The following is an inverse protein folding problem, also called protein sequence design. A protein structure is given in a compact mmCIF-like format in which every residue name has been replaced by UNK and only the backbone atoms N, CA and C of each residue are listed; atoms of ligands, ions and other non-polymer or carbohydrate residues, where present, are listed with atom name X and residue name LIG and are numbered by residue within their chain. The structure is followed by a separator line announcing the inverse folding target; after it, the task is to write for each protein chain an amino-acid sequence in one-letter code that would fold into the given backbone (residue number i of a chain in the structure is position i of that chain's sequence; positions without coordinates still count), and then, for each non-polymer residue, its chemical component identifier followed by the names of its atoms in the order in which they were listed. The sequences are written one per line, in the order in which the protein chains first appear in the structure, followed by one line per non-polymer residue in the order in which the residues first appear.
data_IF_521854156910
#
_entry.id   IF_521854156910
#
_cell.length_a   1.000
_cell.length_b   1.000
_cell.length_c   1.000
_cell.angle_alpha   90.00
_cell.angle_beta   90.00
_cell.angle_gamma   90.00
#
_symmetry.space_group_name_H-M   'P 1'
#
loop_
_entity.id
_entity.type
_entity.pdbx_description
1 polymer ?
#
# COMPACT_ATOMS: atom_id res chain seq x y z
N UNK A 1 -47.66 7.59 5.40
CA UNK A 1 -46.93 7.60 4.23
C UNK A 1 -45.91 8.68 3.50
N UNK A 2 -44.94 8.67 4.25
CA UNK A 2 -44.19 9.61 4.04
C UNK A 2 -43.41 10.16 2.75
N UNK A 3 -43.67 10.92 1.99
CA UNK A 3 -43.29 11.59 -0.15
C UNK A 3 -41.89 11.89 0.40
N UNK A 4 -41.13 11.47 -0.24
CA UNK A 4 -39.44 12.60 -0.57
C UNK A 4 -40.53 14.16 -0.91
N UNK A 5 -39.63 14.96 0.13
CA UNK A 5 -40.10 16.82 -0.05
C UNK A 5 -39.33 17.03 -1.86
N UNK A 6 -40.32 17.69 -2.08
CA UNK A 6 -39.25 18.52 -3.13
C UNK A 6 -37.48 18.78 -3.07
N UNK A 7 -37.70 19.26 -1.70
CA UNK A 7 -36.27 19.61 -1.57
C UNK A 7 -35.41 18.44 -1.58
N UNK A 8 -36.04 17.01 -1.58
CA UNK A 8 -35.20 15.80 -1.65
C UNK A 8 -34.59 15.62 -3.02
N UNK A 9 -35.74 16.08 -4.15
CA UNK A 9 -35.27 16.00 -5.02
C UNK A 9 -33.95 17.40 -5.58
N UNK A 10 -34.67 18.02 -5.41
CA UNK A 10 -33.52 19.05 -5.78
C UNK A 10 -31.89 19.02 -5.18
N UNK A 11 -31.91 17.99 -3.73
CA UNK A 11 -30.72 17.60 -3.19
C UNK A 11 -30.09 16.68 -4.33
N UNK A 12 -30.96 15.74 -4.40
CA UNK A 12 -30.16 14.74 -6.13
C UNK A 12 -29.76 15.61 -7.29
N UNK A 13 -30.64 16.14 -7.70
CA UNK A 13 -30.37 17.04 -9.05
C UNK A 13 -28.98 18.05 -8.76
N UNK A 14 -29.12 18.83 -7.49
CA UNK A 14 -27.91 19.53 -7.15
C UNK A 14 -26.49 18.76 -7.25
N UNK A 15 -26.76 17.29 -6.63
CA UNK A 15 -25.47 16.54 -6.80
C UNK A 15 -24.45 16.69 -8.47
N UNK A 16 -25.72 16.58 -9.03
CA UNK A 16 -25.59 16.01 -10.27
C UNK A 16 -24.79 17.62 -11.60
N UNK A 17 -25.39 18.73 -10.47
CA UNK A 17 -25.02 20.02 -11.79
C UNK A 17 -23.90 20.35 -10.37
N UNK A 18 -24.01 20.61 -9.09
CA UNK A 18 -23.08 21.89 -8.55
C UNK A 18 -21.47 21.26 -9.21
N UNK A 19 -20.99 19.79 -9.61
CA UNK A 19 -19.51 19.85 -10.33
C UNK A 19 -19.45 20.74 -11.47
N UNK A 20 -20.63 20.61 -12.33
CA UNK A 20 -20.53 21.70 -13.76
C UNK A 20 -20.46 22.98 -13.06
N UNK A 21 -20.58 23.89 -11.95
CA UNK A 21 -20.80 25.01 -11.87
C UNK A 21 -19.74 25.30 -11.49
N UNK A 22 -18.94 24.96 -10.25
CA UNK A 22 -18.22 25.43 -9.28
C UNK A 22 -16.64 25.78 -10.01
N UNK A 23 -16.45 25.05 -10.96
CA UNK A 23 -15.31 25.35 -12.22
C UNK A 23 -14.74 24.80 -13.19
N UNK A 24 -14.95 25.09 -14.62
CA UNK A 24 -14.54 24.10 -15.66
C UNK A 24 -12.84 23.60 -15.66
N UNK A 25 -12.38 24.12 -15.03
CA UNK A 25 -10.87 23.62 -14.96
C UNK A 25 -10.95 22.39 -13.68
N UNK A 26 -11.59 22.19 -12.95
CA UNK A 26 -11.60 21.29 -11.48
C UNK A 26 -12.54 20.19 -11.67
N UNK A 27 -12.78 19.85 -13.33
CA UNK A 27 -14.00 18.82 -13.62
C UNK A 27 -13.14 17.94 -14.42
N UNK A 28 -11.35 17.66 -13.62
CA UNK A 28 -10.82 16.70 -13.85
C UNK A 28 -10.94 16.07 -12.47
N UNK A 29 -11.13 16.38 -11.26
CA UNK A 29 -11.10 15.59 -9.68
C UNK A 29 -12.46 15.61 -9.18
N UNK A 30 -13.94 16.01 -9.84
CA UNK A 30 -14.71 16.06 -9.19
C UNK A 30 -15.89 15.36 -10.09
N UNK A 31 -15.94 15.04 -10.99
CA UNK A 31 -16.74 13.85 -11.42
C UNK A 31 -16.86 12.23 -11.75
N UNK A 32 -17.38 11.88 -11.17
CA UNK A 32 -17.64 10.70 -11.41
C UNK A 32 -16.49 9.70 -12.36
N UNK A 33 -16.06 10.36 -12.69
CA UNK A 33 -14.41 9.53 -13.66
C UNK A 33 -13.40 9.53 -13.44
N UNK A 34 -12.97 8.33 -12.94
CA UNK A 34 -11.48 8.37 -13.84
C UNK A 34 -10.84 9.01 -14.44
N UNK A 35 -9.35 9.67 -14.28
CA UNK A 35 -8.84 10.52 -15.40
C UNK A 35 -8.99 10.10 -16.56
N UNK A 36 -9.99 10.60 -17.20
CA UNK A 36 -10.36 10.51 -18.43
C UNK A 36 -10.54 11.74 -19.40
N UNK A 37 -8.99 12.51 -19.79
CA UNK A 37 -9.28 13.80 -20.29
C UNK A 37 -9.95 13.75 -21.77
N UNK A 38 -11.33 13.47 -21.42
CA UNK A 38 -12.23 13.20 -22.97
C UNK A 38 -13.45 14.43 -21.91
N UNK A 39 -13.85 15.14 -22.98
CA UNK A 39 -15.32 16.43 -23.26
C UNK A 39 -16.22 15.22 -22.75
N UNK A 40 -16.81 15.29 -21.89
CA UNK A 40 -18.20 14.17 -21.75
C UNK A 40 -18.69 14.49 -23.06
N UNK A 41 -19.35 15.35 -23.96
CA UNK A 41 -19.86 15.50 -25.17
C UNK A 41 -19.15 15.08 -25.86
N UNK A 42 -17.83 15.10 -26.38
CA UNK A 42 -17.37 14.31 -27.03
C UNK A 42 -17.13 12.32 -27.18
N UNK A 43 -17.51 11.88 -25.82
CA UNK A 43 -17.78 10.76 -25.46
C UNK A 43 -19.36 10.25 -26.12
N UNK A 44 -20.39 10.91 -25.54
CA UNK A 44 -21.57 10.85 -25.77
C UNK A 44 -21.48 10.51 -27.45
N UNK A 45 -20.99 11.62 -28.07
CA UNK A 45 -20.72 11.23 -29.51
C UNK A 45 -20.27 10.16 -30.21
N UNK A 46 -19.27 9.75 -29.19
CA UNK A 46 -18.31 8.09 -29.73
C UNK A 46 -19.66 7.28 -29.52
N UNK A 47 -20.38 7.35 -28.72
CA UNK A 47 -21.60 5.97 -27.90
C UNK A 47 -22.35 6.18 -29.33
N UNK A 48 -22.62 6.77 -30.10
CA UNK A 48 -23.30 6.75 -31.41
C UNK A 48 -22.52 5.86 -32.62
N UNK A 49 -21.48 5.85 -31.99
CA UNK A 49 -20.23 4.78 -33.22
C UNK A 49 -20.78 3.33 -32.48
N UNK A 50 -21.94 2.48 -32.47
CA UNK A 50 -22.18 1.28 -31.75
C UNK A 50 -21.42 -0.34 -31.96
N UNK A 51 -20.09 0.15 -33.19
CA UNK A 51 -19.58 -0.99 -33.46
C UNK A 51 -18.13 -1.13 -32.31
N UNK A 52 -17.62 -0.26 -32.02
CA UNK A 52 -16.31 -0.50 -31.34
C UNK A 52 -16.08 -0.03 -29.66
N UNK A 53 -16.67 0.17 -29.20
CA UNK A 53 -17.00 -0.06 -27.27
C UNK A 53 -15.54 -0.73 -27.20
N UNK A 54 -14.94 -0.23 -26.31
CA UNK A 54 -13.51 -0.88 -25.35
C UNK A 54 -14.26 -1.57 -24.11
N UNK A 55 -14.47 -2.69 -24.19
CA UNK A 55 -15.42 -3.93 -23.60
C UNK A 55 -15.35 -3.95 -22.55
N UNK A 56 -14.19 -3.58 -21.61
CA UNK A 56 -14.30 -3.28 -19.91
C UNK A 56 -14.38 -2.03 -19.15
N UNK A 57 -13.77 -1.10 -19.78
CA UNK A 57 -14.01 0.47 -18.75
C UNK A 57 -15.17 1.05 -19.15
N UNK A 58 -15.54 0.69 -20.04
CA UNK A 58 -16.56 1.73 -20.55
C UNK A 58 -18.45 1.69 -19.69
N UNK A 59 -18.21 0.10 -19.46
CA UNK A 59 -19.16 -0.43 -18.72
C UNK A 59 -19.14 -0.09 -16.74
N UNK A 60 -17.85 0.31 -16.76
CA UNK A 60 -17.38 0.45 -14.85
C UNK A 60 -17.91 1.97 -14.95
N UNK A 61 -18.38 2.46 -15.84
CA UNK A 61 -18.58 4.25 -15.51
C UNK A 61 -20.19 3.82 -15.97
N UNK A 62 -20.87 3.63 -16.78
CA UNK A 62 -22.44 3.02 -17.29
C UNK A 62 -22.88 3.01 -15.96
N UNK A 63 -22.93 1.72 -15.40
CA UNK A 63 -23.74 1.24 -14.59
C UNK A 63 -23.53 2.44 -13.39
N UNK A 64 -22.47 2.61 -12.42
CA UNK A 64 -22.66 3.66 -11.59
C UNK A 64 -23.61 5.32 -11.91
N UNK A 65 -23.35 5.46 -13.27
CA UNK A 65 -24.08 6.50 -14.11
C UNK A 65 -25.51 6.16 -14.15
N UNK A 66 -25.61 4.91 -14.48
CA UNK A 66 -27.08 4.47 -14.46
C UNK A 66 -28.09 4.49 -13.21
N UNK A 67 -27.50 4.28 -12.20
CA UNK A 67 -27.71 3.94 -10.50
C UNK A 67 -28.04 5.39 -10.21
N UNK A 68 -27.59 6.85 -10.49
CA UNK A 68 -27.68 7.97 -10.44
C UNK A 68 -28.68 8.20 -10.94
N UNK A 69 -28.76 8.35 -12.47
CA UNK A 69 -30.33 8.32 -12.98
C UNK A 69 -31.41 7.55 -12.47
N UNK A 70 -31.12 6.32 -12.44
CA UNK A 70 -32.49 5.74 -11.66
C UNK A 70 -33.14 6.24 -10.13
N UNK A 71 -31.97 6.91 -9.61
CA UNK A 71 -32.56 6.75 -8.50
C UNK A 71 -33.08 8.57 -8.65
N UNK A 72 -32.85 9.63 -9.71
CA UNK A 72 -33.63 10.79 -10.11
C UNK A 72 -34.45 10.69 -10.30
N UNK A 73 -34.85 9.45 -11.48
CA UNK A 73 -36.21 9.32 -11.60
C UNK A 73 -37.04 8.73 -10.85
N UNK A 74 -36.74 7.76 -9.82
CA UNK A 74 -37.94 7.17 -9.05
C UNK A 74 -38.09 8.69 -7.84
N UNK A 75 -37.02 9.32 -7.42
CA UNK A 75 -37.09 10.73 -6.71
C UNK A 75 -37.89 11.87 -7.47
N UNK A 76 -38.22 11.98 -8.76
CA UNK A 76 -39.06 12.66 -9.54
C UNK A 76 -40.53 12.30 -9.72
N UNK A 77 -40.52 10.70 -9.99
CA UNK A 77 -41.48 10.37 -10.01
C UNK A 77 -42.18 10.46 -8.47
N UNK A 78 -41.40 10.52 -7.38
CA UNK A 78 -42.11 10.53 -5.99
C UNK A 78 -42.89 11.94 -6.15
N UNK A 79 -41.87 13.22 -6.46
CA UNK A 79 -42.64 14.38 -6.59
C UNK A 79 -44.11 14.56 -7.45
N UNK A 80 -43.99 14.25 -8.78
CA UNK A 80 -45.02 14.37 -9.33
C UNK A 80 -46.34 13.02 -9.88
N UNK A 81 -45.81 12.13 -8.92
CA UNK A 81 -46.85 11.41 -8.50
C UNK A 81 -47.47 10.51 -7.57
N UNK A 82 -46.71 10.89 -6.29
CA UNK A 82 -46.34 10.58 -4.98
C UNK A 82 -45.99 8.88 -4.50
N UNK A 83 -45.76 8.59 -5.37
CA UNK A 83 -45.10 7.26 -5.69
C UNK A 83 -44.01 6.80 -5.95
N UNK A 84 -43.01 7.41 -4.52
CA UNK A 84 -42.01 6.74 -4.46
C UNK A 84 -41.67 5.91 -3.71
N UNK A 85 -40.80 4.61 -3.64
CA UNK A 85 -40.30 4.12 -2.93
C UNK A 85 -39.09 4.48 -2.22
N UNK A 86 -38.39 5.29 -1.27
CA UNK A 86 -37.30 6.10 -0.99
C UNK A 86 -36.00 4.65 -0.12
N UNK A 87 -36.58 3.39 -0.59
CA UNK A 87 -35.34 2.43 -0.13
C UNK A 87 -34.53 1.65 -1.73
N UNK A 88 -35.63 1.73 -2.63
CA UNK A 88 -35.33 2.16 -4.23
C UNK A 88 -34.30 3.03 -4.48
N UNK A 89 -34.49 4.58 -4.08
CA UNK A 89 -33.74 5.65 -4.35
C UNK A 89 -32.50 5.55 -3.65
N UNK A 90 -32.54 5.21 -2.02
CA UNK A 90 -31.50 5.33 -1.18
C UNK A 90 -30.51 4.04 -1.85
N UNK A 91 -31.07 2.66 -2.20
CA UNK A 91 -30.42 1.85 -2.81
C UNK A 91 -29.48 1.82 -3.62
N UNK A 92 -30.13 2.73 -4.92
CA UNK A 92 -29.28 3.41 -5.89
C UNK A 92 -28.61 4.12 -5.64
N UNK A 93 -28.44 5.08 -4.99
CA UNK A 93 -27.54 6.11 -4.46
C UNK A 93 -26.39 5.54 -3.74
N UNK A 94 -26.72 4.50 -3.06
CA UNK A 94 -25.50 4.25 -2.08
C UNK A 94 -25.08 3.14 -3.77
N UNK A 95 -25.25 2.21 -3.94
CA UNK A 95 -25.10 1.51 -5.47
C UNK A 95 -23.69 2.60 -6.37
N UNK A 96 -24.23 3.99 -6.52
CA UNK A 96 -23.99 4.88 -7.85
C UNK A 96 -22.29 5.07 -6.63
N UNK A 97 -22.63 4.82 -5.25
CA UNK A 97 -20.89 5.63 -4.82
C UNK A 97 -20.36 4.36 -4.39
N UNK A 98 -20.84 3.25 -4.25
CA UNK A 98 -19.83 1.87 -4.06
C UNK A 98 -18.71 1.86 -4.74
N UNK A 99 -19.46 1.41 -6.08
CA UNK A 99 -18.42 1.17 -7.41
C UNK A 99 -17.27 2.27 -7.58
N UNK A 100 -17.08 3.62 -7.42
CA UNK A 100 -15.84 4.86 -7.46
C UNK A 100 -15.14 4.64 -6.54
N UNK A 101 -15.64 4.19 -5.36
CA UNK A 101 -15.23 4.08 -4.11
C UNK A 101 -13.92 3.03 -4.17
N UNK A 102 -14.88 1.92 -4.44
CA UNK A 102 -13.83 0.56 -4.62
C UNK A 102 -12.84 1.15 -5.65
N UNK A 103 -13.31 1.67 -6.82
CA UNK A 103 -11.99 2.07 -7.93
C UNK A 103 -10.50 2.91 -7.38
N UNK A 104 -11.36 3.94 -6.00
CA UNK A 104 -10.33 5.40 -6.30
C UNK A 104 -9.51 4.43 -5.04
N UNK A 105 -10.44 3.72 -3.99
CA UNK A 105 -9.21 3.15 -3.12
C UNK A 105 -7.59 2.08 -3.65
N UNK A 106 -8.22 2.03 -4.72
CA UNK A 106 -6.58 1.36 -5.38
C UNK A 106 -6.04 2.57 -6.52
N UNK A 107 -6.42 3.48 -6.87
CA UNK A 107 -5.90 4.21 -8.04
C UNK A 107 -4.55 5.91 -7.15
N UNK A 108 -5.61 6.30 -5.81
CA UNK A 108 -5.10 7.50 -5.47
C UNK A 108 -4.62 7.53 -4.02
N UNK A 109 -3.77 7.89 -3.63
CA UNK A 109 -3.95 7.40 -1.92
C UNK A 109 -4.13 8.84 -1.10
N UNK A 110 -4.39 10.04 -1.76
CA UNK A 110 -4.36 11.15 -0.87
C UNK A 110 -5.51 12.08 -1.57
N UNK A 111 -6.89 11.14 -2.55
CA UNK A 111 -7.89 12.39 -2.52
C UNK A 111 -9.21 11.92 -2.00
N UNK A 112 -9.73 13.09 -1.42
CA UNK A 112 -10.99 13.09 -0.75
C UNK A 112 -11.75 12.42 -1.80
N UNK A 113 -12.79 11.79 -1.69
CA UNK A 113 -14.04 11.37 -2.89
C UNK A 113 -15.61 12.23 -2.25
N UNK A 114 -15.36 13.86 -2.65
CA UNK A 114 -16.47 14.63 -2.45
C UNK A 114 -17.70 14.08 -2.86
N UNK A 115 -17.62 13.73 -3.77
CA UNK A 115 -19.03 12.96 -4.30
C UNK A 115 -19.35 12.04 -3.43
N UNK A 116 -18.73 11.31 -3.05
CA UNK A 116 -18.85 10.36 -1.96
C UNK A 116 -19.48 10.71 -0.48
N UNK A 117 -18.82 11.82 0.16
CA UNK A 117 -18.97 12.42 1.15
C UNK A 117 -20.24 13.12 0.77
N UNK A 118 -20.69 13.86 -0.39
CA UNK A 118 -21.67 15.03 -0.55
C UNK A 118 -23.25 13.76 -0.85
N UNK A 119 -22.64 12.56 -1.39
CA UNK A 119 -24.07 11.39 -1.33
C UNK A 119 -24.40 10.64 0.03
N UNK A 120 -23.13 10.58 0.44
CA UNK A 120 -23.51 10.12 2.19
C UNK A 120 -24.86 11.49 2.76
N UNK A 121 -24.08 12.61 2.86
CA UNK A 121 -24.81 13.70 3.26
C UNK A 121 -26.40 13.90 3.02
N UNK A 122 -26.41 13.59 1.47
CA UNK A 122 -27.92 13.70 1.04
C UNK A 122 -28.56 12.47 1.87
N UNK A 123 -28.58 10.99 1.83
CA UNK A 123 -28.46 9.92 2.06
C UNK A 123 -29.14 10.11 3.78
N UNK A 124 -27.96 10.72 4.70
CA UNK A 124 -28.24 11.35 6.09
C UNK A 124 -29.07 12.19 6.13
N UNK A 125 -29.15 13.54 5.14
CA UNK A 125 -30.22 14.24 5.72
C UNK A 125 -31.81 14.09 5.24
N UNK A 126 -31.83 13.36 4.22
CA UNK A 126 -33.02 13.50 3.83
C UNK A 126 -34.10 11.91 3.64
N UNK A 127 -33.23 11.17 4.07
CA UNK A 127 -33.42 9.80 4.09
C UNK A 127 -33.17 8.60 5.01
N UNK A 128 -32.38 9.24 5.99
CA UNK A 128 -32.05 8.77 7.43
C UNK A 128 -33.27 8.08 8.25
N UNK A 129 -33.93 8.99 8.36
CA UNK A 129 -35.73 8.15 9.01
C UNK A 129 -36.05 7.13 8.46
N UNK A 130 -36.22 6.90 7.38
CA UNK A 130 -36.63 5.71 6.24
C UNK A 130 -35.74 4.56 6.48
N UNK A 131 -34.14 4.59 6.86
CA UNK A 131 -33.29 4.15 7.13
C UNK A 131 -33.60 2.88 8.98
N UNK A 132 -33.78 3.94 9.70
CA UNK A 132 -33.79 3.89 10.96
C UNK A 132 -35.08 2.65 10.95
N UNK A 133 -36.36 3.32 10.53
CA UNK A 133 -37.02 2.65 10.99
C UNK A 133 -37.12 0.85 9.97
N UNK A 134 -36.86 0.66 9.24
CA UNK A 134 -36.85 -0.32 8.12
C UNK A 134 -35.84 -1.39 8.82
N UNK A 135 -34.37 -0.54 9.51
CA UNK A 135 -33.69 -1.76 10.65
C UNK A 135 -34.63 -1.93 11.92
N UNK A 136 -35.99 -1.19 12.12
CA UNK A 136 -36.26 -1.54 13.50
C UNK A 136 -37.63 -2.71 13.24
N UNK A 137 -37.96 -2.61 12.47
CA UNK A 137 -38.49 -3.35 11.42
C UNK A 137 -38.04 -4.94 11.52
N UNK A 138 -36.85 -4.82 11.15
CA UNK A 138 -36.09 -6.18 10.98
C UNK A 138 -35.13 -7.23 12.39
N UNK A 139 -35.50 -5.99 13.52
CA UNK A 139 -34.87 -6.34 14.69
C UNK A 139 -35.69 -7.10 15.85
N UNK A 140 -37.72 -7.38 15.49
CA UNK A 140 -38.24 -8.10 16.07
C UNK A 140 -38.07 -9.69 15.40
N UNK A 141 -37.40 -10.56 15.66
CA UNK A 141 -37.58 -11.83 15.55
C UNK A 141 -38.38 -12.68 16.15
N UNK A 142 -39.59 -12.85 15.51
CA UNK A 142 -40.48 -13.29 16.25
C UNK A 142 -39.95 -14.45 17.29
N UNK A 143 -40.35 -14.25 18.58
CA UNK A 143 -40.57 -15.37 19.66
C UNK A 143 -41.30 -16.81 19.50
N UNK A 144 -40.23 -17.60 19.71
CA UNK A 144 -40.76 -19.12 19.02
C UNK A 144 -41.58 -19.36 20.47
N UNK A 145 -42.72 -20.22 20.24
CA UNK A 145 -43.56 -20.51 21.57
C UNK A 145 -43.43 -21.73 22.22
N UNK A 146 -43.49 -21.66 23.48
CA UNK A 146 -43.12 -22.37 24.50
C UNK A 146 -43.71 -24.00 23.73
N UNK A 147 -42.35 -24.30 24.38
CA UNK A 147 -42.55 -26.20 24.79
C UNK A 147 -42.21 -25.96 26.27
N UNK A 148 -42.64 -26.81 27.26
CA UNK A 148 -42.82 -27.19 28.51
C UNK A 148 -42.06 -29.01 28.39
N UNK A 149 -40.56 -29.44 28.70
CA UNK A 149 -40.32 -30.54 29.09
C UNK A 149 -39.43 -30.32 30.08
N UNK A 150 -40.38 -30.64 30.93
CA UNK A 150 -40.17 -32.44 32.10
C UNK A 150 -39.40 -33.15 31.90
N UNK A 151 -37.78 -32.98 32.44
CA UNK A 151 -36.83 -34.01 32.75
C UNK A 151 -36.33 -33.99 34.70
N UNK A 152 -37.08 -34.39 35.24
CA UNK A 152 -36.73 -35.15 36.33
C UNK A 152 -35.56 -35.61 36.16
N UNK A 153 -34.16 -35.44 37.09
CA UNK A 153 -33.17 -35.75 36.84
C UNK A 153 -32.08 -35.84 38.56
N UNK A 154 -32.54 -36.13 39.71
CA UNK A 154 -32.36 -36.37 40.36
C UNK A 154 -30.53 -36.93 40.27
N UNK A 155 -29.34 -36.33 40.68
CA UNK A 155 -28.08 -36.67 40.98
C UNK A 155 -27.70 -36.06 41.34
N UNK A 156 -27.63 -36.37 43.22
CA UNK A 156 -26.38 -36.20 44.20
C UNK A 156 -25.03 -35.69 43.80
N UNK A 157 -24.82 -34.26 43.47
CA UNK A 157 -23.34 -33.93 43.27
C UNK A 157 -22.95 -33.30 44.60
N UNK A 158 -22.14 -33.89 45.23
CA UNK A 158 -21.18 -33.31 46.56
C UNK A 158 -20.89 -31.81 46.31
N UNK A 159 -20.97 -31.17 47.66
CA UNK A 159 -21.18 -29.77 47.97
C UNK A 159 -19.81 -29.27 48.39
N UNK A 160 -19.12 -29.81 47.21
CA UNK A 160 -17.52 -29.06 47.15
C UNK A 160 -17.53 -27.52 46.67
N UNK A 161 -17.91 -26.85 48.07
CA UNK A 161 -17.38 -25.55 48.66
C UNK A 161 -17.26 -25.03 46.76
N UNK A 162 -17.48 -24.07 46.56
CA UNK A 162 -17.54 -23.11 45.81
C UNK A 162 -16.98 -22.08 46.52
N UNK A 163 -15.62 -22.07 46.72
CA UNK A 163 -14.92 -21.21 47.13
C UNK A 163 -14.64 -20.14 46.01
N UNK A 164 -15.27 -19.05 45.83
CA UNK A 164 -15.29 -18.12 44.52
C UNK A 164 -13.58 -17.49 45.41
N UNK A 165 -13.15 -17.97 44.13
CA UNK A 165 -11.80 -17.65 44.16
C UNK A 165 -11.76 -15.77 43.93
N UNK A 166 -12.32 -15.29 44.54
CA UNK A 166 -12.50 -13.90 44.58
C UNK A 166 -10.45 -13.44 44.25
N UNK A 167 -9.97 -13.78 42.96
CA UNK A 167 -9.37 -12.86 42.83
C UNK A 167 -8.94 -11.15 43.00
N UNK A 168 -7.86 -10.96 44.34
CA UNK A 168 -8.03 -10.31 45.23
C UNK A 168 -8.05 -9.14 43.72
N UNK A 169 -8.40 -7.81 44.37
CA UNK A 169 -8.69 -6.62 43.11
C UNK A 169 -7.12 -6.11 43.04
N UNK A 170 -6.58 -6.41 41.68
CA UNK A 170 -5.09 -6.44 41.14
C UNK A 170 -4.63 -5.26 41.83
N UNK A 171 -3.69 -4.89 42.64
CA UNK A 171 -2.84 -3.82 43.44
C UNK A 171 -2.76 -2.79 42.55
N UNK A 172 -3.67 -1.15 42.05
CA UNK A 172 -3.07 -0.40 41.37
C UNK A 172 -0.93 0.03 41.44
N UNK A 173 -0.73 -0.61 41.91
CA UNK A 173 1.34 -0.25 42.50
C UNK A 173 1.52 -1.43 41.70
N UNK A 174 0.91 -2.67 41.23
CA UNK A 174 1.92 -3.89 40.41
C UNK A 174 1.10 -3.73 39.25
N UNK A 175 0.01 -2.75 38.93
CA UNK A 175 -0.11 -2.21 37.70
C UNK A 175 0.44 -1.08 37.23
N UNK A 176 0.60 0.05 37.97
CA UNK A 176 2.24 1.13 37.47
C UNK A 176 3.46 0.24 37.32
N UNK A 177 4.18 -0.46 38.37
CA UNK A 177 4.87 -1.32 37.83
C UNK A 177 5.22 -2.04 36.44
N UNK A 178 4.33 -2.59 36.42
CA UNK A 178 3.94 -3.63 35.04
C UNK A 178 3.52 -2.50 33.71
N UNK A 179 3.21 -1.70 33.94
CA UNK A 179 3.30 -0.54 32.91
C UNK A 179 4.34 0.26 32.94
N UNK A 180 5.66 0.05 33.42
CA UNK A 180 6.94 0.80 33.31
C UNK A 180 7.69 -0.20 32.95
N UNK A 181 7.83 -1.73 33.07
CA UNK A 181 8.34 -3.18 32.14
C UNK A 181 7.83 -2.52 30.63
N UNK A 182 6.35 -2.38 30.08
CA UNK A 182 5.97 -2.65 29.21
C UNK A 182 6.69 -1.00 28.63
N UNK A 183 7.20 -0.10 29.54
CA UNK A 183 7.68 1.03 28.89
C UNK A 183 9.20 0.72 28.49
N UNK A 184 9.60 -0.17 29.06
CA UNK A 184 11.10 -0.33 29.08
C UNK A 184 11.19 -1.11 27.82
N UNK A 185 10.10 -2.15 27.59
CA UNK A 185 9.84 -3.24 26.18
C UNK A 185 9.91 -2.81 25.27
N UNK A 186 8.87 -1.56 25.35
CA UNK A 186 8.09 -0.62 23.90
C UNK A 186 9.69 0.24 23.28
N UNK A 187 10.77 0.43 24.37
CA UNK A 187 12.02 1.57 24.22
C UNK A 187 12.92 0.44 23.49
N UNK A 188 12.93 -0.71 24.04
CA UNK A 188 13.53 -2.05 23.45
C UNK A 188 13.40 -2.32 22.21
N UNK A 189 12.50 -2.50 21.77
CA UNK A 189 11.64 -2.75 20.45
C UNK A 189 11.99 -1.68 19.55
N UNK A 190 11.75 -0.50 19.98
CA UNK A 190 12.07 1.04 18.88
C UNK A 190 13.46 0.83 18.80
N UNK A 191 14.34 0.38 19.29
CA UNK A 191 15.62 0.60 19.52
C UNK A 191 16.22 -0.41 18.41
N UNK A 192 15.71 -1.65 18.32
CA UNK A 192 15.51 -2.89 17.56
C UNK A 192 14.81 -2.29 15.94
N UNK A 193 14.35 -1.49 15.61
CA UNK A 193 13.77 -1.48 14.49
C UNK A 193 12.25 -1.90 14.71
N UNK A 194 11.75 -2.30 15.93
CA UNK A 194 10.52 -3.22 15.53
C UNK A 194 9.80 -2.53 15.81
N UNK A 195 8.90 -1.43 15.09
CA UNK A 195 8.52 -0.29 15.43
C UNK A 195 6.78 -0.52 16.06
N UNK A 196 6.25 -1.75 15.39
CA UNK A 196 5.21 -2.83 15.59
C UNK A 196 4.87 -3.13 16.50
N UNK A 197 6.03 -3.59 17.16
CA UNK A 197 6.14 -4.01 18.50
C UNK A 197 5.96 -3.32 19.81
N UNK A 198 7.15 -2.12 19.30
CA UNK A 198 6.90 -0.97 20.31
C UNK A 198 5.63 -0.47 20.09
N UNK A 199 4.91 -0.04 19.15
CA UNK A 199 3.84 0.49 19.50
C UNK A 199 2.68 -0.48 20.25
N UNK A 200 2.88 -1.91 20.23
CA UNK A 200 1.90 -2.67 20.95
C UNK A 200 2.15 -2.33 22.49
N UNK A 201 3.33 -2.25 22.65
CA UNK A 201 4.24 -2.80 24.30
C UNK A 201 3.68 -1.02 24.48
N UNK A 202 3.68 -0.09 23.86
CA UNK A 202 3.48 1.41 24.36
C UNK A 202 1.59 1.35 24.62
N UNK A 203 0.73 0.97 23.81
CA UNK A 203 -0.65 0.98 23.69
C UNK A 203 -1.17 -0.01 24.83
N UNK A 204 0.00 -1.26 25.74
CA UNK A 204 -0.45 -1.82 26.87
C UNK A 204 -0.07 -0.87 28.21
N UNK A 205 1.11 0.03 27.68
CA UNK A 205 1.10 0.55 29.15
C UNK A 205 0.55 1.56 29.26
N UNK A 206 0.13 2.33 28.27
CA UNK A 206 -1.12 3.26 28.30
C UNK A 206 -2.81 2.93 28.68
N UNK A 207 -3.17 1.79 28.70
CA UNK A 207 -3.87 0.56 29.44
C UNK A 207 -3.64 0.33 30.76
N UNK A 208 -2.72 0.15 30.76
CA UNK A 208 -2.00 0.18 32.34
C UNK A 208 -2.57 1.15 33.34
N UNK A 209 -1.61 1.86 32.68
CA UNK A 209 -1.35 3.36 33.50
C UNK A 209 -2.79 4.37 33.59
N UNK A 210 -3.82 3.71 32.85
CA UNK A 210 -5.19 4.48 33.02
C UNK A 210 -5.89 3.72 34.03
N UNK A 211 -5.71 2.45 33.96
CA UNK A 211 -6.28 0.97 34.80
C UNK A 211 -6.09 1.44 36.46
N UNK A 212 -4.60 1.68 36.48
CA UNK A 212 -4.17 2.26 37.64
C UNK A 212 -4.40 3.19 38.12
N UNK A 213 -4.70 4.43 37.62
CA UNK A 213 -5.64 6.06 37.90
C UNK A 213 -6.40 5.58 38.30
N UNK A 214 -7.36 4.75 37.48
CA UNK A 214 -9.06 4.71 37.82
C UNK A 214 -9.28 3.89 39.57
N UNK A 215 -8.28 3.11 39.46
CA UNK A 215 -8.23 2.46 41.08
C UNK A 215 -7.51 3.37 42.25
N UNK A 216 -6.85 4.37 42.32
CA UNK A 216 -5.89 5.19 42.66
C UNK A 216 -7.10 6.34 42.98
N UNK A 217 -8.09 6.54 42.11
CA UNK A 217 -9.26 7.76 41.96
C UNK A 217 -10.09 6.59 43.06
N UNK A 218 -10.55 5.81 42.85
CA UNK A 218 -11.30 4.89 43.74
C UNK A 218 -11.01 4.99 45.42
N UNK A 219 -9.97 4.80 45.68
CA UNK A 219 -9.47 4.75 46.85
C UNK A 219 -9.12 6.39 47.51
N UNK A 220 -10.21 6.92 48.48
CA UNK A 220 -10.55 8.51 48.89
C UNK A 220 -9.67 9.02 49.50
N UNK A 221 -8.62 7.97 50.33
CA UNK A 221 -7.66 8.40 51.55
C UNK A 221 -6.44 8.81 51.27
N UNK A 222 -6.01 8.07 50.33
CA UNK A 222 -4.39 7.71 50.54
C UNK A 222 -3.32 7.55 49.17
N UNK A 223 -3.66 8.34 47.88
CA UNK A 223 -3.85 8.48 46.88
C UNK A 223 -3.00 9.83 45.97
N UNK A 224 -3.00 10.89 46.43
CA UNK A 224 -2.75 12.10 45.79
C UNK A 224 -2.00 12.93 45.13
N UNK A 225 -0.56 12.00 45.91
CA UNK A 225 1.00 12.30 44.94
C UNK A 225 1.05 11.31 43.90
N UNK A 226 0.85 9.59 44.07
CA UNK A 226 0.51 8.13 43.38
C UNK A 226 -0.08 8.71 42.23
N UNK A 227 -1.55 9.13 42.19
CA UNK A 227 -2.22 9.18 41.04
C UNK A 227 -1.79 10.54 40.68
N UNK A 228 -0.92 11.40 41.05
CA UNK A 228 -0.56 12.77 40.25
C UNK A 228 0.68 12.02 39.75
N UNK A 229 1.69 11.36 40.08
CA UNK A 229 2.88 10.59 39.34
C UNK A 229 2.38 9.86 38.16
N UNK A 230 1.16 8.78 38.11
CA UNK A 230 0.71 8.09 37.51
C UNK A 230 -0.02 8.86 36.09
N UNK A 231 -0.64 10.00 36.29
CA UNK A 231 -0.96 11.13 35.35
C UNK A 231 0.63 11.59 35.05
N UNK A 232 1.34 11.57 35.31
CA UNK A 232 2.78 12.03 34.52
C UNK A 232 3.09 11.35 33.71
N UNK A 233 3.26 10.05 34.10
CA UNK A 233 3.92 9.28 33.31
C UNK A 233 2.95 8.21 32.44
N UNK A 234 1.56 8.27 32.56
CA UNK A 234 1.08 8.22 31.48
C UNK A 234 0.87 9.78 30.46
N UNK A 235 0.74 10.91 30.73
CA UNK A 235 1.44 11.95 29.31
C UNK A 235 2.69 11.17 28.56
N UNK A 236 3.67 11.77 29.39
CA UNK A 236 4.72 11.23 28.39
C UNK A 236 4.70 9.89 27.92
N UNK A 237 4.16 8.69 28.44
CA UNK A 237 3.98 7.68 27.30
C UNK A 237 3.02 7.77 26.50
N UNK A 238 2.01 8.44 26.50
CA UNK A 238 1.49 8.94 25.27
C UNK A 238 2.32 9.75 23.59
N UNK A 239 3.18 10.98 24.82
CA UNK A 239 3.86 11.56 23.42
C UNK A 239 4.63 10.49 22.80
N UNK A 240 5.48 9.65 23.81
CA UNK A 240 6.10 8.30 23.08
C UNK A 240 5.79 7.54 22.11
N UNK A 241 4.65 6.91 22.35
CA UNK A 241 3.27 6.30 21.73
C UNK A 241 3.10 7.30 20.42
N UNK A 242 3.03 8.17 20.21
CA UNK A 242 2.00 9.67 19.35
C UNK A 242 3.83 9.56 18.11
N UNK A 243 4.67 9.24 19.25
CA UNK A 243 5.77 9.68 18.12
C UNK A 243 6.29 8.54 17.39
N UNK A 244 6.46 7.36 17.95
CA UNK A 244 6.54 5.96 17.28
C UNK A 244 5.24 5.81 15.84
N UNK A 245 4.28 6.25 16.66
CA UNK A 245 3.28 6.07 15.44
C UNK A 245 3.48 6.99 14.23
N UNK A 246 4.12 7.95 14.13
CA UNK A 246 4.68 8.95 13.59
C UNK A 246 5.26 8.73 12.61
N UNK A 247 6.37 7.95 13.39
CA UNK A 247 7.88 6.98 13.03
C UNK A 247 7.43 5.93 12.06
N UNK A 248 6.31 4.94 12.37
CA UNK A 248 5.61 4.52 11.44
C UNK A 248 5.37 4.86 10.41
N UNK A 249 3.89 6.01 10.13
CA UNK A 249 3.60 6.64 9.22
C UNK A 249 4.67 7.21 8.18
N UNK A 250 5.54 7.67 8.79
CA UNK A 250 6.64 8.15 7.82
C UNK A 250 7.62 6.79 6.94
N UNK A 251 7.72 5.79 8.15
CA UNK A 251 8.34 5.17 7.29
C UNK A 251 7.77 4.03 6.15
N UNK A 252 6.44 4.25 6.86
CA UNK A 252 5.42 3.63 5.15
C UNK A 252 5.28 4.52 4.08
N UNK A 253 5.43 5.78 4.21
CA UNK A 253 5.20 6.75 2.96
C UNK A 253 6.99 6.62 2.49
N UNK A 254 7.91 6.63 2.96
CA UNK A 254 9.18 5.61 2.01
C UNK A 254 8.66 4.28 1.68
N UNK A 255 8.87 3.52 2.45
CA UNK A 255 8.63 1.88 2.34
C UNK A 255 7.41 1.15 1.16
N UNK A 256 6.25 2.59 0.40
CA UNK A 256 5.29 2.28 -0.09
C UNK A 256 5.90 2.79 -1.92
N UNK A 257 6.47 3.54 -1.83
CA UNK A 257 7.14 4.23 -3.61
C UNK A 257 8.82 3.04 -3.25
N UNK A 258 8.91 3.10 -2.24
CA UNK A 258 10.04 2.05 -2.41
C UNK A 258 9.80 0.82 -3.27
N UNK A 259 8.89 -0.21 -2.57
CA UNK A 259 8.32 -1.38 -3.20
C UNK A 259 7.79 -1.12 -4.40
N UNK A 260 6.90 -0.35 -5.11
CA UNK A 260 6.56 0.06 -6.14
C UNK A 260 7.89 0.52 -7.70
N UNK A 261 8.91 0.64 -6.82
CA UNK A 261 9.95 1.17 -7.80
C UNK A 261 11.19 -0.21 -7.83
N UNK A 262 11.20 -0.88 -7.20
CA UNK A 262 11.84 -2.32 -6.98
C UNK A 262 10.93 -3.34 -7.74
N UNK A 263 9.96 -3.46 -7.40
CA UNK A 263 9.02 -4.09 -8.60
C UNK A 263 8.99 -3.79 -9.52
N UNK A 264 9.24 -2.55 -10.22
CA UNK A 264 9.56 -2.36 -11.37
C UNK A 264 10.67 -2.31 -12.21
N UNK A 265 11.62 -2.11 -11.18
CA UNK A 265 13.14 -2.41 -11.51
C UNK A 265 13.53 -3.93 -11.78
N UNK A 266 12.88 -4.87 -11.27
CA UNK A 266 13.47 -6.31 -11.48
C UNK A 266 12.18 -6.75 -12.48
N UNK A 267 11.30 -6.08 -13.15
CA UNK A 267 10.38 -6.61 -13.92
C UNK A 267 10.85 -6.26 -15.48
N UNK A 268 11.67 -4.93 -14.84
CA UNK A 268 12.39 -4.17 -16.41
C UNK A 268 13.89 -5.22 -16.56
N UNK A 269 14.32 -6.01 -15.77
CA UNK A 269 15.60 -6.82 -15.79
C UNK A 269 15.41 -7.77 -16.38
N UNK A 270 14.15 -8.26 -16.11
CA UNK A 270 13.68 -9.80 -16.25
C UNK A 270 12.96 -9.08 -18.02
N UNK A 271 12.52 -8.42 -18.15
CA UNK A 271 12.04 -8.16 -19.71
C UNK A 271 13.15 -7.80 -21.07
N UNK A 272 14.59 -7.14 -19.77
CA UNK A 272 15.25 -6.64 -20.59
C UNK A 272 16.32 -8.32 -20.97
N UNK A 273 16.55 -8.82 -20.14
CA UNK A 273 17.02 -10.17 -20.35
C UNK A 273 16.30 -11.38 -21.43
N UNK A 274 14.92 -11.36 -21.39
CA UNK A 274 14.21 -12.04 -22.54
C UNK A 274 13.65 -10.94 -23.85
N UNK A 275 14.49 -9.33 -23.77
CA UNK A 275 14.50 -8.95 -25.31
C UNK A 275 13.07 -8.18 -25.15
N UNK A 276 12.58 -8.01 -24.33
CA UNK A 276 10.77 -7.42 -24.52
C UNK A 276 11.63 -5.89 -24.15
N UNK A 277 12.23 -5.07 -25.23
CA UNK A 277 12.86 -3.86 -24.87
C UNK A 277 11.52 -2.52 -24.88
N UNK A 278 10.22 -2.18 -25.35
CA UNK A 278 9.83 -2.20 -25.01
C UNK A 278 9.25 -1.66 -23.52
N UNK A 279 8.70 -2.85 -23.34
CA UNK A 279 8.26 -3.27 -22.00
C UNK A 279 9.59 -3.07 -20.62
N UNK A 280 10.76 -3.45 -21.15
CA UNK A 280 11.98 -3.39 -19.88
C UNK A 280 12.25 -1.34 -20.59
N UNK A 281 12.07 -0.74 -21.21
CA UNK A 281 12.44 0.89 -21.28
C UNK A 281 11.37 1.53 -20.45
N UNK A 282 10.48 0.95 -21.11
CA UNK A 282 8.95 1.91 -20.10
C UNK A 282 9.05 1.26 -18.23
N UNK A 283 9.33 -0.06 -18.29
CA UNK A 283 9.46 -0.08 -16.89
C UNK A 283 10.97 0.23 -16.10
N UNK A 284 12.00 0.36 -16.71
CA UNK A 284 13.03 0.99 -16.11
C UNK A 284 12.96 3.03 -15.59
N UNK A 285 12.02 3.19 -16.41
CA UNK A 285 11.67 4.74 -16.35
C UNK A 285 11.08 4.91 -15.21
N UNK A 286 9.28 3.99 -14.90
CA UNK A 286 8.48 3.94 -13.88
C UNK A 286 9.41 3.27 -12.60
N UNK A 287 10.63 2.40 -12.52
CA UNK A 287 11.11 2.59 -11.30
C UNK A 287 11.80 3.46 -11.03
N UNK A 288 12.86 4.24 -11.95
CA UNK A 288 13.33 5.69 -11.94
C UNK A 288 12.71 6.67 -11.33
N UNK A 289 11.41 6.73 -11.45
CA UNK A 289 10.32 8.16 -11.31
C UNK A 289 10.03 7.61 -9.98
N UNK A 290 9.73 6.10 -9.32
CA UNK A 290 9.00 6.02 -8.31
C UNK A 290 10.44 6.28 -7.32
N UNK A 291 11.71 6.10 -7.30
CA UNK A 291 12.92 6.04 -6.71
C UNK A 291 13.20 7.41 -6.56
N UNK A 292 12.93 8.38 -7.54
CA UNK A 292 12.43 9.74 -6.91
C UNK A 292 11.79 10.23 -6.46
N UNK A 293 10.14 9.26 -6.52
CA UNK A 293 9.08 9.87 -5.54
C UNK A 293 9.76 9.59 -4.07
N UNK A 294 10.17 8.07 -3.96
CA UNK A 294 10.48 7.73 -2.49
C UNK A 294 11.73 8.65 -2.10
N UNK A 295 13.10 9.20 -2.81
CA UNK A 295 13.59 10.45 -2.20
C UNK A 295 12.81 11.59 -2.08
N UNK A 296 11.87 11.92 -2.45
CA UNK A 296 11.00 13.18 -2.12
C UNK A 296 10.60 12.84 -0.68
N UNK A 297 9.67 11.72 -0.75
CA UNK A 297 9.38 11.12 0.64
C UNK A 297 10.08 11.18 1.92
N UNK A 298 11.22 10.62 1.79
CA UNK A 298 12.74 10.62 2.74
C UNK A 298 12.90 12.12 2.74
N UNK A 299 12.88 12.96 2.03
CA UNK A 299 13.63 14.55 2.05
C UNK A 299 12.39 15.45 3.36
N UNK A 300 10.87 15.05 2.93
CA UNK A 300 9.98 15.74 3.82
C UNK A 300 9.90 14.49 5.27
N UNK A 301 10.78 13.92 5.05
CA UNK A 301 11.12 12.61 6.27
C UNK A 301 11.92 13.24 7.67
N UNK A 302 11.46 12.82 8.75
CA UNK A 302 12.62 13.25 9.72
C UNK A 302 13.70 11.80 9.69
N UNK A 303 15.05 12.25 9.71
CA UNK A 303 16.10 11.48 9.22
C UNK A 303 15.95 10.16 10.29
N UNK A 304 14.99 10.27 11.51
CA UNK A 304 15.13 8.85 12.36
C UNK A 304 13.78 7.79 11.34
N UNK A 305 13.95 8.20 10.45
CA UNK A 305 13.13 7.13 9.57
C UNK A 305 14.25 6.06 9.27
N UNK A 306 15.74 5.91 8.64
CA UNK A 306 16.86 5.52 8.92
C UNK A 306 17.46 4.63 10.29
N UNK A 307 16.59 4.74 11.46
CA UNK A 307 17.50 4.09 12.60
C UNK A 307 17.54 2.97 12.59
N UNK A 308 16.59 1.57 11.96
CA UNK A 308 16.59 0.66 11.51
C UNK A 308 16.23 0.87 9.62
N UNK A 309 16.69 -0.31 9.02
CA UNK A 309 16.74 -0.30 7.52
C UNK A 309 15.31 -0.56 6.96
N UNK A 310 15.17 0.18 5.90
CA UNK A 310 13.53 0.48 5.59
C UNK A 310 13.82 -1.38 4.58
N UNK A 311 12.93 -2.11 5.18
CA UNK A 311 12.57 -3.57 4.97
C UNK A 311 11.38 -3.29 3.69
N UNK A 312 11.58 -3.72 2.11
CA UNK A 312 10.93 -3.91 1.09
C UNK A 312 10.48 -5.08 0.37
N UNK A 313 9.42 -5.65 0.89
CA UNK A 313 9.24 -7.00 -0.28
C UNK A 313 8.79 -7.08 -1.64
N UNK A 314 9.01 -7.19 -2.37
CA UNK A 314 8.52 -7.27 -3.22
C UNK A 314 8.49 -8.99 -4.32
N UNK A 315 7.70 -8.83 -4.99
CA UNK A 315 7.07 -10.22 -5.99
C UNK A 315 7.34 -9.95 -7.63
N UNK A 316 8.13 -9.40 -8.11
CA UNK A 316 8.31 -8.93 -9.69
C UNK A 316 7.46 -9.43 -10.68
N UNK A 317 7.16 -9.07 -11.44
CA UNK A 317 6.05 -9.88 -12.86
C UNK A 317 7.40 -10.65 -13.64
N UNK A 318 7.38 -11.82 -13.09
CA UNK A 318 7.48 -12.88 -14.07
C UNK A 318 9.23 -13.01 -12.85
N UNK A 319 9.88 -14.54 -12.93
CA UNK A 319 10.96 -14.88 -13.02
C UNK A 319 11.94 -15.62 -13.89
N UNK A 320 13.36 -15.93 -14.22
CA UNK A 320 13.99 -16.18 -15.29
C UNK A 320 13.39 -18.09 -14.86
N UNK A 321 13.25 -18.60 -16.22
CA UNK A 321 12.55 -19.37 -16.16
C UNK A 321 13.60 -20.53 -15.93
N UNK A 322 15.26 -20.52 -15.40
CA UNK A 322 16.25 -21.15 -15.34
C UNK A 322 17.45 -20.84 -15.00
N UNK A 323 18.20 -20.77 -14.11
CA UNK A 323 19.29 -20.45 -13.45
C UNK A 323 20.66 -20.31 -14.52
N UNK A 324 20.34 -21.08 -15.54
CA UNK A 324 21.62 -20.92 -16.31
C UNK A 324 21.56 -19.92 -17.54
N UNK A 325 22.90 -19.19 -17.54
CA UNK A 325 23.02 -17.71 -18.28
C UNK A 325 22.39 -18.23 -19.35
N UNK A 326 22.88 -19.49 -20.14
CA UNK A 326 22.81 -19.56 -21.66
C UNK A 326 20.74 -19.78 -22.47
N UNK A 327 20.12 -19.77 -21.04
CA UNK A 327 18.85 -19.47 -20.82
C UNK A 327 18.18 -18.48 -21.14
N UNK A 328 18.68 -17.77 -20.09
CA UNK A 328 18.20 -16.38 -19.72
C UNK A 328 18.34 -15.26 -20.92
N UNK A 329 19.37 -15.16 -21.01
CA UNK A 329 20.19 -14.43 -22.24
C UNK A 329 20.68 -15.26 -23.19
N UNK A 330 19.59 -14.95 -24.50
CA UNK A 330 19.84 -15.39 -25.62
C UNK A 330 21.14 -15.20 -26.20
N UNK A 331 22.13 -15.97 -26.63
CA UNK A 331 23.51 -15.89 -26.64
C UNK A 331 23.95 -17.03 -27.38
N UNK A 332 24.96 -17.23 -28.46
CA UNK A 332 25.58 -17.73 -28.95
C UNK A 332 26.59 -19.32 -28.15
N UNK A 333 26.23 -20.21 -28.65
CA UNK A 333 27.02 -21.32 -28.16
C UNK A 333 28.56 -21.20 -27.87
N UNK A 334 29.00 -20.36 -28.59
CA UNK A 334 30.79 -20.20 -28.41
C UNK A 334 30.16 -18.70 -27.21
N UNK A 335 29.49 -17.65 -26.93
CA UNK A 335 28.94 -16.75 -26.41
C UNK A 335 29.44 -17.72 -24.35
N UNK A 336 28.33 -18.50 -24.57
CA UNK A 336 28.09 -19.97 -23.66
C UNK A 336 29.34 -20.58 -22.86
N UNK A 337 29.56 -20.77 -23.91
CA UNK A 337 31.57 -21.85 -23.61
C UNK A 337 31.97 -20.76 -23.66
N UNK A 338 32.49 -19.33 -23.65
CA UNK A 338 33.36 -18.53 -23.00
C UNK A 338 32.81 -18.39 -21.95
N UNK A 339 31.74 -17.68 -21.76
CA UNK A 339 31.54 -17.31 -20.11
C UNK A 339 32.09 -18.84 -19.30
N UNK A 340 31.29 -19.66 -19.45
CA UNK A 340 31.79 -20.90 -18.60
C UNK A 340 33.18 -21.30 -18.67
N UNK A 341 34.23 -21.40 -19.49
CA UNK A 341 35.28 -21.14 -19.45
C UNK A 341 35.92 -19.76 -18.72
N UNK A 342 35.45 -18.90 -18.43
CA UNK A 342 35.69 -18.38 -17.06
C UNK A 342 35.46 -18.36 -15.62
N UNK A 343 34.43 -18.89 -15.70
CA UNK A 343 33.54 -19.78 -14.44
C UNK A 343 32.25 -18.78 -14.28
N UNK A 344 31.82 -18.76 -15.28
CA UNK A 344 30.38 -17.86 -15.01
C UNK A 344 29.41 -19.08 -16.17
N UNK A 345 28.50 -20.11 -15.28
CA UNK A 345 27.84 -20.89 -15.72
C UNK A 345 26.09 -20.13 -15.69
N UNK A 346 25.89 -19.66 -14.56
CA UNK A 346 24.85 -19.20 -13.76
C UNK A 346 24.78 -17.48 -13.79
N UNK A 347 23.20 -17.27 -13.28
CA UNK A 347 22.55 -16.11 -12.70
C UNK A 347 23.20 -15.77 -11.60
N UNK A 348 23.77 -16.69 -10.62
CA UNK A 348 24.55 -16.56 -9.27
C UNK A 348 25.71 -16.43 -9.38
N UNK A 349 26.80 -16.92 -10.54
CA UNK A 349 28.39 -16.78 -10.53
C UNK A 349 28.59 -15.10 -11.14
N UNK A 350 27.04 -14.78 -12.16
CA UNK A 350 27.06 -12.91 -12.43
C UNK A 350 27.37 -12.32 -11.58
N UNK A 351 26.06 -12.42 -10.44
CA UNK A 351 26.11 -11.52 -9.38
C UNK A 351 27.19 -11.41 -8.62
N UNK A 352 28.01 -12.63 -8.29
CA UNK A 352 29.28 -11.99 -7.55
C UNK A 352 30.23 -11.76 -8.34
N UNK A 353 30.59 -11.44 -9.32
CA UNK A 353 31.07 -10.21 -10.36
C UNK A 353 30.50 -9.27 -9.91
N UNK A 354 31.29 -7.73 -9.94
CA UNK A 354 30.52 -6.63 -9.84
C UNK A 354 31.59 -6.09 -11.20
N UNK A 355 30.33 -6.27 -12.02
CA UNK A 355 29.94 -5.65 -13.53
C UNK A 355 29.72 -4.39 -13.79
N UNK A 356 29.01 -3.65 -12.33
CA UNK A 356 28.88 -2.63 -12.13
C UNK A 356 29.81 -1.50 -13.20
N UNK A 357 30.98 -1.99 -13.19
CA UNK A 357 32.33 -1.16 -13.98
C UNK A 357 31.91 -0.81 -15.67
N UNK A 358 31.21 -1.83 -16.30
CA UNK A 358 31.37 -2.19 -17.14
C UNK A 358 30.42 -0.91 -18.12
N UNK A 359 29.71 -0.48 -17.06
CA UNK A 359 28.84 0.68 -17.59
C UNK A 359 29.11 2.15 -17.57
N UNK A 360 30.30 2.63 -16.78
CA UNK A 360 30.44 3.58 -16.76
C UNK A 360 31.43 3.68 -17.48
N UNK A 361 32.39 2.68 -18.16
CA UNK A 361 33.46 3.35 -18.99
C UNK A 361 32.97 3.65 -20.57
N UNK A 362 31.51 3.58 -20.84
CA UNK A 362 31.29 3.80 -22.25
C UNK A 362 30.99 4.88 -22.40
N UNK A 363 30.77 6.29 -21.32
CA UNK A 363 30.16 7.14 -21.34
C UNK A 363 30.68 8.43 -20.84
N UNK A 364 31.55 7.87 -20.04
CA UNK A 364 32.93 9.28 -19.89
C UNK A 364 34.36 9.05 -20.37
N UNK A 365 34.32 10.29 -20.57
CA UNK A 365 35.46 11.39 -21.70
C UNK A 365 37.00 11.20 -21.61
N UNK A 366 37.02 9.77 -22.01
CA UNK A 366 38.74 9.38 -22.68
C UNK A 366 40.22 9.82 -21.92
N UNK A 367 39.96 9.54 -20.34
CA UNK A 367 41.16 10.40 -19.37
C UNK A 367 40.73 9.48 -18.36
N UNK A 368 41.52 7.97 -18.53
CA UNK A 368 41.86 7.11 -18.09
C UNK A 368 43.20 7.24 -16.82
N UNK A 369 43.49 7.54 -16.24
CA UNK A 369 44.59 7.60 -15.62
C UNK A 369 44.98 6.40 -15.31
N UNK A 370 46.44 6.60 -16.56
CA UNK A 370 47.06 5.06 -16.92
C UNK A 370 47.92 4.66 -15.23
N UNK A 371 46.64 3.92 -14.33
CA UNK A 371 47.88 3.70 -13.39
C UNK A 371 49.17 2.23 -13.42
N UNK A 372 50.32 2.21 -13.85
CA UNK A 372 51.22 1.62 -13.66
C UNK A 372 51.28 0.30 -12.77
N UNK A 373 50.37 -0.60 -13.47
CA UNK A 373 50.46 -1.90 -13.23
C UNK A 373 51.39 -2.48 -13.59
N UNK A 374 52.58 -3.17 -11.77
CA UNK A 374 53.17 -3.81 -11.93
C UNK A 374 53.20 -5.15 -12.68
N UNK A 375 53.71 -5.85 -13.67
CA UNK A 375 53.92 -6.92 -14.02
C UNK A 375 53.98 -8.30 -13.29
N UNK A 376 52.89 -9.00 -13.05
CA UNK A 376 53.02 -10.44 -12.80
C UNK A 376 52.20 -11.10 -13.57
N UNK A 377 53.04 -11.73 -14.24
CA UNK A 377 52.43 -12.75 -15.62
C UNK A 377 51.94 -13.73 -15.11
N UNK A 378 51.08 -13.90 -14.34
CA UNK A 378 50.07 -15.33 -14.59
C UNK A 378 49.36 -15.99 -15.45
N UNK A 379 49.98 -16.78 -16.61
CA UNK A 379 49.80 -17.33 -18.10
C UNK A 379 48.63 -18.08 -17.77
N UNK A 380 47.22 -17.49 -16.96
CA UNK A 380 45.91 -18.66 -17.25
C UNK A 380 45.86 -17.67 -18.68
N UNK A 381 45.66 -18.45 -19.45
CA UNK A 381 45.07 -18.31 -20.93
C UNK A 381 43.59 -18.17 -21.05
N UNK A 382 43.16 -17.41 -19.66
CA UNK A 382 41.50 -17.58 -19.95
C UNK A 382 41.02 -15.95 -20.02
N UNK A 383 40.07 -15.68 -20.93
CA UNK A 383 40.16 -14.20 -21.25
C UNK A 383 39.34 -13.30 -20.14
N UNK A 384 39.65 -12.42 -20.16
CA UNK A 384 38.44 -11.32 -19.43
C UNK A 384 37.03 -10.99 -19.55
N UNK A 385 36.60 -11.01 -18.87
CA UNK A 385 35.39 -10.70 -19.31
C UNK A 385 35.32 -9.67 -20.52
N UNK A 386 36.07 -8.11 -20.32
CA UNK A 386 36.57 -7.12 -21.39
C UNK A 386 36.50 -7.70 -22.38
N UNK A 387 37.47 -8.40 -22.41
CA UNK A 387 38.46 -9.38 -23.56
C UNK A 387 37.33 -10.04 -24.70
N UNK A 388 36.26 -10.77 -23.47
CA UNK A 388 35.38 -11.54 -24.94
C UNK A 388 34.68 -10.70 -24.99
N UNK A 389 34.29 -9.15 -24.68
CA UNK A 389 33.79 -7.87 -25.47
C UNK A 389 34.09 -7.51 -26.45
N UNK A 390 35.48 -7.34 -26.15
CA UNK A 390 36.62 -6.08 -27.45
C UNK A 390 36.53 -7.27 -28.52
N UNK A 391 36.76 -8.71 -28.22
CA UNK A 391 37.11 -9.32 -29.94
C UNK A 391 35.65 -9.97 -29.98
N UNK A 392 34.46 -9.90 -29.67
CA UNK A 392 33.07 -9.74 -30.67
C UNK A 392 32.56 -11.34 -30.18
N UNK A 393 33.34 -11.98 -29.03
CA UNK A 393 32.83 -13.27 -28.69
C UNK A 393 31.39 -13.18 -28.30
N UNK A 394 31.04 -11.96 -27.03
CA UNK A 394 29.72 -11.44 -26.70
C UNK A 394 29.76 -9.91 -27.41
N UNK A 395 28.74 -10.22 -28.10
CA UNK A 395 28.14 -8.79 -28.70
C UNK A 395 27.18 -7.82 -27.54
N UNK A 396 27.52 -6.56 -27.98
CA UNK A 396 26.89 -5.73 -27.26
C UNK A 396 24.95 -5.54 -26.10
N UNK A 397 24.75 -7.00 -27.43
CA UNK A 397 23.42 -6.64 -26.82
C UNK A 397 23.18 -7.95 -26.01
N UNK A 398 23.98 -9.31 -26.04
CA UNK A 398 24.17 -10.13 -24.98
C UNK A 398 24.94 -9.42 -23.61
N UNK A 399 26.05 -8.77 -23.56
CA UNK A 399 26.64 -7.87 -23.07
C UNK A 399 25.52 -6.91 -22.29
N UNK A 400 24.83 -6.32 -22.95
CA UNK A 400 23.33 -5.06 -21.82
C UNK A 400 22.72 -5.95 -21.08
N UNK A 401 22.42 -7.16 -22.02
CA UNK A 401 21.69 -7.86 -21.43
C UNK A 401 22.16 -8.81 -19.71
N UNK A 402 23.40 -9.53 -20.10
CA UNK A 402 23.99 -9.74 -18.51
C UNK A 402 24.73 -9.03 -17.67
N UNK A 403 24.74 -7.37 -18.15
CA UNK A 403 24.43 -6.81 -17.37
C UNK A 403 23.46 -6.38 -16.48
N UNK A 404 22.37 -6.24 -17.12
CA UNK A 404 21.22 -6.34 -16.90
C UNK A 404 20.93 -7.39 -15.14
N UNK A 405 21.13 -8.74 -15.64
CA UNK A 405 20.73 -9.94 -15.22
C UNK A 405 21.74 -9.48 -13.59
N UNK A 406 23.11 -9.15 -13.92
CA UNK A 406 23.73 -9.30 -12.45
C UNK A 406 23.32 -8.14 -11.48
N UNK A 407 22.41 -7.24 -12.13
CA UNK A 407 21.70 -6.38 -11.16
C UNK A 407 20.73 -7.03 -10.43
N UNK A 408 20.27 -8.06 -11.30
CA UNK A 408 19.04 -8.68 -10.15
C UNK A 408 18.96 -9.80 -9.09
N UNK A 409 18.87 -9.39 -7.86
CA UNK A 409 18.83 -10.08 -6.53
C UNK A 409 17.73 -11.02 -6.52
N UNK A 410 17.99 -12.05 -6.73
CA UNK A 410 16.44 -13.14 -5.91
C UNK A 410 15.95 -12.79 -4.46
N UNK A 411 16.14 -11.72 -3.42
CA UNK A 411 16.10 -11.16 -2.46
C UNK A 411 14.67 -10.89 -2.18
N UNK A 412 13.71 -11.62 -2.18
CA UNK A 412 12.35 -11.62 -1.79
C UNK A 412 11.91 -10.23 -1.09
N UNK A 413 13.61 -9.76 -0.34
CA UNK A 413 13.41 -8.48 0.90
C UNK A 413 14.53 -7.94 0.77
N UNK A 414 14.61 -6.52 0.29
CA UNK A 414 15.30 -5.38 -0.10
C UNK A 414 15.22 -4.11 1.16
N UNK A 415 16.73 -4.65 1.70
CA UNK A 415 16.90 -3.80 2.49
C UNK A 415 17.07 -2.25 2.02
N UNK A 416 16.98 -0.98 2.44
CA UNK A 416 17.62 0.62 2.30
C UNK A 416 17.90 1.27 3.61
N UNK A 417 19.39 1.18 3.99
CA UNK A 417 19.24 1.83 4.95
C UNK A 417 19.38 2.85 4.82
N UNK A 418 19.86 4.27 4.21
CA UNK A 418 19.58 5.76 4.22
C UNK A 418 19.19 6.15 2.56
N UNK A 419 19.39 7.21 2.43
CA UNK A 419 18.97 8.23 1.36
C UNK A 419 20.22 7.85 0.20
N UNK A 420 21.52 7.31 0.42
CA UNK A 420 22.01 7.12 -0.62
C UNK A 420 22.20 5.90 -1.45
N UNK A 421 21.58 4.80 -0.53
CA UNK A 421 21.27 3.63 -0.68
C UNK A 421 20.12 3.86 -1.89
N UNK A 422 19.16 4.46 -1.85
CA UNK A 422 17.62 4.59 -2.64
C UNK A 422 18.15 5.67 -3.88
N UNK A 423 19.32 6.36 -3.83
CA UNK A 423 19.84 7.21 -4.98
C UNK A 423 20.41 6.37 -5.54
N UNK A 424 21.69 5.36 -5.32
CA UNK A 424 21.92 4.36 -6.07
C UNK A 424 20.99 3.69 -6.79
N UNK A 425 20.18 3.00 -6.12
CA UNK A 425 19.39 2.44 -7.29
C UNK A 425 18.89 2.72 -7.83
N UNK A 426 18.47 3.97 -8.24
CA UNK A 426 17.24 5.03 -8.57
C UNK A 426 18.64 4.65 -9.95
N UNK A 427 19.90 5.60 -9.72
CA UNK A 427 20.72 5.51 -11.03
C UNK A 427 21.19 4.61 -11.58
N UNK A 428 20.74 3.12 -11.25
CA UNK A 428 20.84 1.55 -11.47
C UNK A 428 19.52 1.67 -12.60
N UNK A 429 19.17 2.18 -12.46
CA UNK A 429 17.13 1.83 -13.13
C UNK A 429 17.77 2.98 -14.13
N UNK A 430 18.23 4.13 -14.16
CA UNK A 430 18.74 5.29 -15.49
C UNK A 430 19.59 4.53 -16.60
N UNK A 431 20.70 3.65 -15.72
CA UNK A 431 21.79 3.28 -16.28
C UNK A 431 21.27 2.00 -17.41
N UNK A 432 20.21 1.12 -16.45
CA UNK A 432 19.16 0.30 -17.57
C UNK A 432 18.45 0.47 -18.43
N UNK A 433 17.53 1.90 -18.20
CA UNK A 433 16.64 2.62 -19.09
C UNK A 433 17.48 3.15 -20.42
N UNK A 434 19.56 3.71 -20.27
CA UNK A 434 19.63 4.06 -21.26
C UNK A 434 20.80 2.67 -22.29
N UNK A 435 20.62 1.51 -21.19
CA UNK A 435 21.07 0.62 -22.10
C UNK A 435 20.25 -0.44 -22.68
N UNK A 436 18.78 0.02 -22.46
CA UNK A 436 17.51 -0.57 -22.93
C UNK A 436 17.32 -0.12 -24.67
N UNK A 437 18.19 0.24 -25.42
CA UNK A 437 18.05 0.97 -26.97
C UNK A 437 18.27 0.05 -28.21
#
# INVERSE_FOLDING_TARGET
MNRSSPSALVGVIALGVAPLVVDPGLTHVLTWTVEFSVDPWRMLSSIRRVGELPTGEALLWLVPFGCYLGAAANAARGVATGREDPRVTVGLLASSTVFPAVVWSRAVANAVPVGVIATAAVIWWFYRPFTVDAAAENADPGGPDSTDGDLDGTGDVDETTADEVRSDPVNPYDLHETAEERVEDARAARADGEIRVAESHYDEAVRLYRTADDRFAADEYTASSERARIRTDLEAVREERAAVKGLRERRRSVAEPLRAAEESFLTAIVAHADGRYTLSKLRYRQARDRFDDALEAVDDADPAVFDAPVEVTVDPEGEFPSNRLGDVVAMSDEGVEALSSIGIETVDDLRDRDLDGIWQSSGADGRSEVGDETDAEAESGTKSFDELMTDGTIDAEAASKLAAVSRYRDEETREFTDREAIADRRDRAAAGFEASV
#
